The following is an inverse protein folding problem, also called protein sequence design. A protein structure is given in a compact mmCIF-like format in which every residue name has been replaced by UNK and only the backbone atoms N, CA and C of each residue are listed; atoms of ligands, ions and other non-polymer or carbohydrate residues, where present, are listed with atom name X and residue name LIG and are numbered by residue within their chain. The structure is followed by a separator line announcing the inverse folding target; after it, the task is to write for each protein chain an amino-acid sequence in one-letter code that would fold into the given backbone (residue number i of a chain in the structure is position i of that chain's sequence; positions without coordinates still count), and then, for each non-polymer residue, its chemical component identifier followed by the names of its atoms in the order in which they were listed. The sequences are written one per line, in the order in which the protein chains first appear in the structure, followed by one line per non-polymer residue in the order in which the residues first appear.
data_IF_949253288329
#
_entry.id   IF_949253288329
#
_cell.length_a   1.000
_cell.length_b   1.000
_cell.length_c   1.000
_cell.angle_alpha   90.00
_cell.angle_beta   90.00
_cell.angle_gamma   90.00
#
_symmetry.space_group_name_H-M   'P 1'
#
loop_
_entity.id
_entity.type
_entity.pdbx_description
1 polymer ?
#
# COMPACT_ATOMS: atom_id res chain seq x y z
N UNK A 1 36.92 0.88 -20.58
CA UNK A 1 35.41 0.28 -19.77
C UNK A 1 36.57 -0.06 -18.29
N UNK A 2 36.65 0.29 -16.82
CA UNK A 2 36.27 -0.72 -15.66
C UNK A 2 36.04 -1.67 -15.72
N UNK A 3 37.11 -3.02 -15.38
CA UNK A 3 36.41 -4.04 -15.33
C UNK A 3 36.24 -4.24 -13.59
N UNK A 4 34.51 -4.13 -13.39
CA UNK A 4 34.42 -4.48 -12.08
C UNK A 4 34.04 -5.55 -11.93
N UNK A 5 34.00 -6.34 -10.55
CA UNK A 5 34.24 -7.54 -10.12
C UNK A 5 32.44 -7.88 -9.85
N UNK A 6 32.17 -8.73 -10.15
CA UNK A 6 30.43 -9.24 -9.25
C UNK A 6 30.12 -8.67 -7.98
N UNK A 7 31.07 -8.90 -7.41
CA UNK A 7 30.69 -8.58 -5.89
C UNK A 7 31.24 -6.68 -5.87
N UNK A 8 32.12 -6.17 -6.40
CA UNK A 8 31.98 -5.06 -6.16
C UNK A 8 30.59 -4.35 -7.16
N UNK A 9 29.94 -4.69 -7.94
CA UNK A 9 28.79 -4.77 -8.62
C UNK A 9 27.75 -4.72 -7.71
N UNK A 10 27.74 -5.86 -7.19
CA UNK A 10 26.64 -6.43 -5.73
C UNK A 10 26.79 -4.92 -4.80
N UNK A 11 27.60 -5.11 -4.04
CA UNK A 11 28.13 -4.30 -2.66
C UNK A 11 27.60 -2.43 -3.29
N UNK A 12 27.88 -2.12 -4.86
CA UNK A 12 27.18 -0.93 -5.57
C UNK A 12 25.91 -0.96 -5.38
N UNK A 13 25.17 -1.87 -6.09
CA UNK A 13 23.75 -1.97 -5.80
C UNK A 13 23.01 -2.06 -4.50
N UNK A 14 23.78 -2.46 -3.60
CA UNK A 14 23.23 -2.69 -2.33
C UNK A 14 23.25 -1.48 -1.83
N UNK A 15 24.06 -0.72 -1.44
CA UNK A 15 24.39 0.54 -1.53
C UNK A 15 23.78 1.89 -1.88
N UNK A 16 23.38 1.44 -2.79
CA UNK A 16 21.82 2.78 -3.61
C UNK A 16 20.52 1.99 -3.67
N UNK A 17 20.22 0.78 -3.25
CA UNK A 17 19.05 0.12 -3.45
C UNK A 17 18.20 0.80 -2.35
N UNK A 18 18.81 1.14 -1.33
CA UNK A 18 17.54 1.38 -0.05
C UNK A 18 17.55 3.23 -0.94
N UNK A 19 18.41 4.60 -1.77
CA UNK A 19 17.79 5.36 -1.91
C UNK A 19 16.89 5.59 -3.22
N UNK A 20 17.04 4.64 -4.34
CA UNK A 20 16.60 4.11 -5.72
C UNK A 20 15.11 3.62 -5.11
N UNK A 21 14.79 2.82 -4.06
CA UNK A 21 13.46 2.56 -3.32
C UNK A 21 12.48 3.66 -2.99
N UNK A 22 13.33 4.91 -2.04
CA UNK A 22 12.96 5.95 -2.16
C UNK A 22 12.46 6.87 -2.56
N UNK A 23 12.98 7.00 -3.94
CA UNK A 23 12.82 7.85 -4.99
C UNK A 23 12.02 7.21 -6.11
N UNK A 24 11.82 6.00 -6.58
CA UNK A 24 10.69 5.26 -6.95
C UNK A 24 9.11 5.18 -6.05
N UNK A 25 9.42 5.44 -4.49
CA UNK A 25 7.98 5.82 -4.04
C UNK A 25 7.66 6.90 -3.86
N UNK A 26 8.58 7.70 -3.87
CA UNK A 26 8.67 9.63 -4.43
C UNK A 26 7.70 9.88 -5.62
N UNK A 27 7.95 8.67 -6.47
CA UNK A 27 7.63 9.29 -7.91
C UNK A 27 6.58 8.39 -7.96
N UNK A 28 6.14 7.49 -7.54
CA UNK A 28 4.91 6.70 -7.62
C UNK A 28 3.86 7.31 -7.32
N UNK A 29 3.99 8.58 -6.43
CA UNK A 29 2.88 9.06 -5.88
C UNK A 29 2.20 10.71 -6.50
N UNK A 30 2.40 10.51 -7.79
CA UNK A 30 1.00 10.76 -8.25
C UNK A 30 -0.09 10.13 -8.23
N UNK A 31 -0.98 9.75 -7.51
CA UNK A 31 -1.95 9.10 -7.32
C UNK A 31 -3.37 9.99 -8.30
N UNK A 32 -3.22 9.74 -9.37
CA UNK A 32 -4.31 10.57 -10.26
C UNK A 32 -5.39 10.27 -9.58
N UNK A 33 -5.88 11.70 -8.66
CA UNK A 33 -7.19 11.88 -7.69
C UNK A 33 -8.26 12.27 -9.08
N UNK A 34 -9.43 10.89 -9.11
CA UNK A 34 -10.52 10.96 -9.97
C UNK A 34 -11.05 12.58 -9.97
N UNK A 35 -10.73 13.21 -10.86
CA UNK A 35 -11.77 14.49 -10.43
C UNK A 35 -13.07 14.32 -10.58
N UNK A 36 -13.68 13.07 -11.29
CA UNK A 36 -15.00 12.86 -11.53
C UNK A 36 -15.95 11.63 -10.64
N UNK A 37 -16.65 12.37 -9.95
CA UNK A 37 -17.49 11.32 -8.97
C UNK A 37 -17.40 9.84 -9.86
N UNK A 38 -17.46 8.37 -9.29
CA UNK A 38 -18.10 7.66 -9.76
C UNK A 38 -19.59 7.87 -9.97
N UNK A 39 -19.40 6.78 -11.00
CA UNK A 39 -21.17 5.97 -10.70
C UNK A 39 -22.05 5.59 -9.94
N UNK A 40 -23.36 6.53 -9.70
CA UNK A 40 -23.68 6.16 -8.75
C UNK A 40 -23.91 4.17 -8.38
N UNK A 41 -24.34 3.41 -9.71
CA UNK A 41 -23.81 1.80 -9.24
C UNK A 41 -22.59 1.43 -8.89
N UNK A 42 -21.97 1.96 -9.39
CA UNK A 42 -20.46 1.55 -9.32
C UNK A 42 -20.32 1.80 -7.46
N UNK A 43 -20.43 3.06 -7.31
CA UNK A 43 -20.39 3.52 -5.83
C UNK A 43 -21.02 2.65 -5.06
N UNK A 44 -22.18 2.26 -4.97
CA UNK A 44 -22.62 1.06 -4.10
C UNK A 44 -22.47 -0.36 -4.20
N UNK A 45 -21.45 -0.61 -5.41
CA UNK A 45 -21.18 -2.14 -5.62
C UNK A 45 -19.95 -1.85 -4.40
N UNK A 46 -18.87 -0.65 -4.68
CA UNK A 46 -18.08 -0.78 -4.07
C UNK A 46 -18.02 -0.98 -2.05
N UNK A 47 -19.19 0.23 -2.08
CA UNK A 47 -19.48 0.08 -0.65
C UNK A 47 -20.25 -1.06 0.13
N UNK A 48 -21.08 -1.66 -1.03
CA UNK A 48 -21.21 -3.39 -0.41
C UNK A 48 -19.95 -4.02 -0.13
N UNK A 49 -19.19 -3.85 -1.45
CA UNK A 49 -17.45 -4.89 -1.25
C UNK A 49 -16.73 -4.70 0.15
N UNK A 50 -16.65 -3.31 0.23
CA UNK A 50 -16.01 -2.77 1.61
C UNK A 50 -16.94 -3.33 2.59
N UNK A 51 -17.70 -3.37 2.36
CA UNK A 51 -18.45 -3.70 3.94
C UNK A 51 -18.11 -5.06 4.25
N UNK A 52 -18.79 -5.83 3.19
CA UNK A 52 -18.37 -7.37 3.05
C UNK A 52 -17.04 -7.48 3.87
N UNK A 53 -16.02 -6.86 3.06
CA UNK A 53 -14.56 -7.73 3.27
C UNK A 53 -14.31 -6.69 4.80
N UNK A 54 -15.03 -6.24 5.93
CA UNK A 54 -14.82 -5.03 7.12
C UNK A 54 -15.23 -6.20 7.83
N UNK A 55 -16.69 -7.08 7.72
CA UNK A 55 -17.12 -7.93 8.49
C UNK A 55 -16.46 -9.43 7.92
N UNK A 56 -15.50 -9.50 7.34
CA UNK A 56 -14.65 -10.68 6.77
C UNK A 56 -13.64 -10.73 8.07
N UNK A 57 -12.78 -9.51 7.64
CA UNK A 57 -11.88 -9.22 8.74
C UNK A 57 -12.49 -8.92 10.20
N UNK A 58 -13.56 -8.23 10.98
CA UNK A 58 -14.14 -8.67 12.19
C UNK A 58 -13.97 -9.71 12.14
N UNK A 59 -14.54 -10.82 11.72
CA UNK A 59 -15.12 -12.59 11.84
C UNK A 59 -13.20 -13.16 11.96
N UNK A 60 -12.22 -12.67 11.39
CA UNK A 60 -10.81 -13.52 10.98
C UNK A 60 -10.23 -12.65 12.33
N UNK A 61 -11.03 -11.76 13.30
CA UNK A 61 -10.31 -11.10 14.44
C UNK A 61 -9.29 -10.13 14.51
N UNK A 62 -9.21 -9.74 12.77
CA UNK A 62 -8.35 -8.77 12.56
C UNK A 62 -8.72 -7.65 13.41
N UNK A 63 -9.70 -7.26 13.54
CA UNK A 63 -10.27 -5.85 13.74
C UNK A 63 -10.34 -5.97 15.53
N UNK A 64 -9.90 -5.11 16.04
CA UNK A 64 -10.01 -4.73 17.75
C UNK A 64 -10.70 -3.85 18.36
N UNK A 65 -11.76 -3.35 18.29
CA UNK A 65 -12.54 -2.52 19.26
C UNK A 65 -11.74 -1.81 20.70
N UNK A 66 -11.47 -0.57 20.33
CA UNK A 66 -10.51 -0.61 21.67
C UNK A 66 -11.18 0.54 22.48
N UNK A 67 -12.04 0.98 22.06
CA UNK A 67 -13.02 2.43 22.39
C UNK A 67 -14.59 2.14 20.96
N UNK A 68 -15.32 2.95 21.98
CA UNK A 68 -16.60 2.76 20.72
C UNK A 68 -16.28 3.90 19.70
N UNK A 69 -15.17 4.74 19.74
CA UNK A 69 -15.20 5.78 18.52
C UNK A 69 -13.87 5.32 18.16
N UNK A 70 -12.13 4.44 18.65
CA UNK A 70 -11.05 3.84 17.82
C UNK A 70 -11.08 2.70 17.26
N UNK A 71 -11.15 2.19 16.29
CA UNK A 71 -10.86 1.04 15.74
C UNK A 71 -9.50 1.25 14.95
N UNK A 72 -9.08 -0.61 15.74
CA UNK A 72 -7.34 -0.25 14.95
C UNK A 72 -7.29 -1.33 14.34
N UNK A 73 -6.91 -0.94 12.74
CA UNK A 73 -6.63 -2.27 11.82
C UNK A 73 -5.32 -2.66 12.02
N UNK A 74 -5.09 -3.62 12.74
CA UNK A 74 -3.33 -3.91 12.76
C UNK A 74 -3.22 -4.55 11.34
N UNK A 75 -2.69 -4.53 10.08
CA UNK A 75 -2.10 -5.33 9.06
C UNK A 75 -1.08 -6.20 9.29
N UNK A 76 -1.01 -7.38 10.21
CA UNK A 76 0.67 -7.97 10.13
C UNK A 76 0.30 -8.47 8.46
#
# INVERSE_FOLDING_TARGET
MRKMSMSELNDWIFSRKGSVERDILKDGREQHVRLRARDKEEMHILDELCMKRWKKAEQEGKIRYVNERVWYYEFD
#
